data_IF_456633180284
#
_entry.id   IF_456633180284
#
_cell.length_a   1.000
_cell.length_b   1.000
_cell.length_c   1.000
_cell.angle_alpha   90.00
_cell.angle_beta   90.00
_cell.angle_gamma   90.00
#
_symmetry.space_group_name_H-M   'P 1'
#
loop_
_entity.id
_entity.type
_entity.pdbx_description
1 polymer ?
#
# COMPACT_ATOMS: atom_id res chain seq x y z
N UNK A 1 -11.41 -1.73 -9.38
CA UNK A 1 -10.19 -2.24 -9.33
C UNK A 1 -9.06 -1.49 -9.72
N UNK A 2 -8.02 -0.93 -9.64
CA UNK A 2 -7.12 -0.38 -9.99
C UNK A 2 -5.87 -0.43 -9.89
N UNK A 3 -5.13 -1.30 -10.22
CA UNK A 3 -3.41 -1.57 -10.27
C UNK A 3 -3.07 -0.41 -10.49
N UNK A 4 -1.91 0.30 -9.14
CA UNK A 4 -1.11 1.36 -9.14
C UNK A 4 0.15 0.88 -8.72
N UNK A 5 1.04 1.45 -9.28
CA UNK A 5 2.57 1.93 -8.55
C UNK A 5 2.47 1.97 -7.12
N UNK A 6 3.59 1.40 -6.28
CA UNK A 6 4.01 1.88 -5.37
C UNK A 6 4.27 3.41 -4.99
N UNK A 7 4.59 3.95 -5.68
CA UNK A 7 4.81 5.57 -5.83
C UNK A 7 3.32 6.08 -5.43
N UNK A 8 2.36 5.56 -6.33
CA UNK A 8 0.98 6.15 -6.95
C UNK A 8 0.26 5.58 -5.41
N UNK A 9 0.84 4.55 -4.93
CA UNK A 9 -0.16 4.13 -3.70
C UNK A 9 0.43 5.04 -2.95
N UNK A 10 1.28 4.95 -2.58
CA UNK A 10 1.62 5.91 -1.44
C UNK A 10 0.93 6.91 -1.63
N UNK A 11 1.32 7.86 -2.59
CA UNK A 11 0.36 8.98 -2.97
C UNK A 11 -1.15 9.06 -2.46
N UNK A 12 -1.58 8.22 -3.28
CA UNK A 12 -3.20 8.03 -2.37
C UNK A 12 -3.23 8.09 -1.32
N UNK A 13 -2.38 7.15 -0.82
CA UNK A 13 -2.61 6.77 1.34
C UNK A 13 -2.07 7.74 1.64
N UNK A 14 -1.13 8.57 1.44
CA UNK A 14 -1.33 10.02 1.92
C UNK A 14 -2.46 10.92 2.01
N UNK A 15 -2.77 10.94 0.51
CA UNK A 15 -3.88 12.23 0.37
C UNK A 15 -5.26 11.83 1.30
N UNK A 16 -5.49 10.06 1.85
CA UNK A 16 -6.48 9.65 1.69
C UNK A 16 -6.34 9.71 3.27
N UNK A 17 -5.09 9.44 3.92
CA UNK A 17 -4.91 9.59 5.43
C UNK A 17 -4.49 10.88 6.29
N UNK A 18 -4.64 11.87 5.22
CA UNK A 18 -4.44 13.46 5.50
C UNK A 18 -2.92 13.09 6.46
N UNK A 19 -1.37 12.04 6.21
CA UNK A 19 -0.32 11.89 6.49
C UNK A 19 0.67 11.55 5.76
N UNK A 20 1.56 11.63 5.89
CA UNK A 20 2.50 11.29 4.77
C UNK A 20 2.93 10.15 4.74
N UNK A 21 2.70 9.14 3.43
CA UNK A 21 3.10 7.36 3.62
C UNK A 21 3.98 6.81 2.41
N UNK A 22 5.45 7.26 3.29
CA UNK A 22 6.56 6.67 2.38
C UNK A 22 5.98 5.36 1.31
N UNK A 23 6.87 5.18 0.36
CA UNK A 23 7.06 4.47 -0.49
C UNK A 23 7.38 2.89 -0.13
N UNK A 24 8.37 3.34 0.72
CA UNK A 24 8.92 1.83 1.57
C UNK A 24 7.68 1.55 2.31
N UNK A 25 6.77 2.06 2.99
CA UNK A 25 5.87 1.51 4.09
C UNK A 25 4.93 0.76 2.84
N UNK A 26 4.47 1.10 1.88
CA UNK A 26 3.77 0.08 0.97
C UNK A 26 4.54 -1.08 0.17
N UNK A 27 6.17 -0.78 0.32
CA UNK A 27 6.55 -1.99 0.13
C UNK A 27 6.99 -2.91 1.09
N UNK A 28 7.04 -2.36 2.38
CA UNK A 28 7.06 -3.11 3.57
C UNK A 28 5.83 -4.25 3.34
N UNK A 29 4.49 -3.62 3.12
CA UNK A 29 3.21 -4.62 3.14
C UNK A 29 3.60 -5.40 2.14
N UNK A 30 3.71 -5.24 1.07
CA UNK A 30 4.16 -5.98 -0.44
C UNK A 30 4.82 -7.36 0.14
N UNK A 31 5.92 -7.01 0.94
CA UNK A 31 7.13 -7.70 1.40
C UNK A 31 6.44 -8.82 2.42
N UNK A 32 5.88 -8.46 3.26
CA UNK A 32 5.39 -9.26 4.51
C UNK A 32 4.20 -10.28 4.13
N UNK A 33 3.04 -10.10 2.65
CA UNK A 33 2.19 -10.26 2.29
C UNK A 33 1.05 -10.10 2.32
N UNK A 34 0.69 -8.74 3.31
CA UNK A 34 -0.65 -8.07 3.56
C UNK A 34 -1.16 -7.43 2.58
N UNK A 35 -0.34 -7.25 1.20
CA UNK A 35 -0.87 -6.06 -0.15
C UNK A 35 -0.41 -7.26 -0.79
N UNK A 36 -1.01 -8.14 -2.07
CA UNK A 36 -0.62 -9.06 -2.89
C UNK A 36 -0.11 -8.31 -3.90
N UNK A 37 0.67 -8.24 -4.59
CA UNK A 37 1.90 -8.27 -5.33
C UNK A 37 0.93 -8.52 -7.15
N UNK A 38 0.57 -7.92 -7.60
CA UNK A 38 0.23 -7.41 -8.89
C UNK A 38 1.20 -7.04 -9.63
N UNK A 39 1.81 -8.35 -10.93
CA UNK A 39 3.07 -7.88 -12.19
C UNK A 39 3.95 -8.99 -12.38
N UNK A 40 4.84 -9.16 -13.65
CA UNK A 40 5.45 -9.52 -13.87
C UNK A 40 6.65 -9.06 -14.43
N UNK A 41 7.95 -9.15 -14.18
CA UNK A 41 9.71 -8.93 -14.58
C UNK A 41 9.72 -7.29 -13.98
N UNK A 42 9.62 -7.02 -12.64
CA UNK A 42 10.27 -5.82 -12.11
C UNK A 42 8.85 -5.48 -11.85
N UNK A 43 8.01 -4.80 -12.27
CA UNK A 43 7.17 -4.00 -12.26
C UNK A 43 6.03 -4.63 -10.74
N UNK A 44 5.91 -4.54 -10.17
CA UNK A 44 5.15 -4.39 -8.72
C UNK A 44 3.86 -3.23 -8.59
N UNK A 45 2.63 -3.92 -8.80
CA UNK A 45 2.08 -3.06 -8.79
C UNK A 45 0.48 -3.72 -7.79
N UNK A 46 -0.19 -2.54 -6.73
CA UNK A 46 -0.88 -2.59 -5.64
C UNK A 46 -2.40 -2.44 -6.06
N UNK A 47 -3.38 -3.32 -6.01
CA UNK A 47 -4.64 -2.85 -5.90
C UNK A 47 -4.99 -1.92 -4.46
N UNK A 48 -5.54 -0.87 -5.01
CA UNK A 48 -5.96 0.08 -4.23
C UNK A 48 -7.44 -0.13 -3.05
N UNK A 49 -7.65 -0.96 -3.63
CA UNK A 49 -9.29 -1.48 -2.85
C UNK A 49 -8.81 -2.55 -2.07
N UNK A 50 -7.79 -3.66 -1.79
CA UNK A 50 -6.77 -4.49 -1.26
C UNK A 50 -6.21 -3.68 -0.33
N UNK A 51 -5.50 -2.86 -0.69
CA UNK A 51 -4.93 -1.78 0.40
C UNK A 51 -5.65 -1.47 1.11
N UNK A 52 -6.60 -0.89 1.01
CA UNK A 52 -7.52 0.47 1.63
C UNK A 52 -8.02 -1.03 3.06
N UNK A 53 -8.87 -2.51 2.33
CA UNK A 53 -9.12 -3.81 3.14
C UNK A 53 -8.19 -4.12 3.77
N UNK A 54 -6.85 -4.29 3.59
CA UNK A 54 -5.60 -4.86 4.66
C UNK A 54 -5.34 -3.84 5.14
N UNK A 55 -5.55 -2.40 5.44
CA UNK A 55 -4.88 -1.46 5.80
C UNK A 55 -6.12 -0.95 7.24
N UNK A 56 -7.79 -1.24 7.02
CA UNK A 56 -8.52 -0.89 8.04
C UNK A 56 -8.51 -1.93 8.33
N UNK A 57 -8.68 -4.19 8.02
CA UNK A 57 -8.42 -4.77 8.82
C UNK A 57 -7.54 -5.02 10.35
N UNK A 58 -6.15 -4.59 9.66
CA UNK A 58 -5.53 -4.57 10.87
C UNK A 58 -5.26 -3.28 10.92
N UNK A 59 -5.37 -2.50 12.06
CA UNK A 59 -5.54 -1.56 13.11
C UNK A 59 -3.84 -1.00 13.51
N UNK A 60 -2.65 -2.50 13.57
CA UNK A 60 -1.62 -2.11 13.27
C UNK A 60 -0.77 -1.33 12.05
N UNK A 61 -1.72 -0.79 10.80
CA UNK A 61 -1.03 -0.39 9.71
C UNK A 61 -1.25 1.38 10.07
N UNK A 62 -2.00 1.71 11.11
CA UNK A 62 -1.71 3.37 11.94
C UNK A 62 -0.77 3.15 12.82
N UNK A 63 0.11 2.02 13.13
CA UNK A 63 1.33 2.29 13.57
C UNK A 63 2.69 2.02 12.91
N UNK A 64 2.22 1.60 11.42
CA UNK A 64 3.35 2.00 10.55
C UNK A 64 3.79 3.37 10.46
N UNK A 65 2.85 3.91 10.16
CA UNK A 65 2.87 5.88 9.99
C UNK A 65 3.13 6.12 11.10
N UNK A 66 3.97 5.47 12.13
CA UNK A 66 4.76 6.26 13.09
C UNK A 66 6.62 6.37 12.73
#
# INVERSE_FOLDING_TARGET
MSLVSIPEASKWASDFLDKEVLPTNISYLVQYGKVRKHGENGSTMVDLAEYFISGYKDAKIRLCVI
#
